data_IF_681434524952
#
_entry.id   IF_681434524952
#
_cell.length_a   1.000
_cell.length_b   1.000
_cell.length_c   1.000
_cell.angle_alpha   90.00
_cell.angle_beta   90.00
_cell.angle_gamma   90.00
#
_symmetry.space_group_name_H-M   'P 1'
#
loop_
_entity.id
_entity.type
_entity.pdbx_description
1 polymer ?
#
# COMPACT_ATOMS: atom_id res chain seq x y z
N UNK A 1 -26.18 5.15 -5.51
CA UNK A 1 -24.43 3.87 -5.77
C UNK A 1 -23.80 4.54 -4.36
N UNK A 2 -23.75 4.14 -3.79
CA UNK A 2 -22.43 4.49 -2.40
C UNK A 2 -21.81 2.64 -1.77
N UNK A 3 -20.86 3.04 -2.98
CA UNK A 3 -19.70 1.76 -2.17
C UNK A 3 -18.57 2.49 -1.75
N UNK A 4 -19.11 3.81 -1.10
CA UNK A 4 -18.03 4.33 0.41
C UNK A 4 -18.64 3.65 1.78
N UNK A 5 -19.86 3.54 1.69
CA UNK A 5 -20.46 2.82 3.42
C UNK A 5 -19.73 1.74 3.88
N UNK A 6 -18.89 0.36 3.18
CA UNK A 6 -18.35 -0.86 3.15
C UNK A 6 -17.22 -0.59 3.82
N UNK A 7 -16.23 0.62 3.23
CA UNK A 7 -14.41 1.16 3.50
C UNK A 7 -14.21 1.28 4.95
N UNK A 8 -15.69 1.42 5.55
CA UNK A 8 -15.61 2.32 7.13
C UNK A 8 -15.66 1.48 7.83
N UNK A 9 -15.73 -0.01 8.02
CA UNK A 9 -15.47 -0.85 8.74
C UNK A 9 -14.01 -2.09 9.32
N UNK A 10 -13.56 -0.81 8.86
CA UNK A 10 -11.87 -2.31 8.49
C UNK A 10 -10.43 -1.44 8.42
N UNK A 11 -10.79 -0.49 8.64
CA UNK A 11 -9.00 0.41 8.88
C UNK A 11 -8.59 0.60 7.49
N UNK A 12 -9.05 0.43 6.10
CA UNK A 12 -8.88 0.96 4.39
C UNK A 12 -8.52 2.09 4.43
N UNK A 13 -7.93 2.48 4.09
CA UNK A 13 -7.81 4.37 3.21
C UNK A 13 -9.12 4.37 2.15
N UNK A 14 -9.66 5.15 2.10
CA UNK A 14 -10.83 5.27 0.93
C UNK A 14 -9.79 5.61 -0.44
N UNK A 15 -10.40 4.92 -1.83
CA UNK A 15 -9.41 5.40 -2.83
C UNK A 15 -8.87 6.47 -3.01
N UNK A 16 -7.40 6.71 -3.23
CA UNK A 16 -6.83 7.97 -3.26
C UNK A 16 -7.18 8.81 -4.87
N UNK A 17 -7.57 10.38 -4.13
CA UNK A 17 -7.36 11.00 -5.40
C UNK A 17 -6.00 10.49 -6.81
N UNK A 18 -6.72 11.50 -7.62
CA UNK A 18 -5.45 11.32 -8.90
C UNK A 18 -3.67 12.04 -8.35
N UNK A 19 -4.08 12.57 -8.05
CA UNK A 19 -2.94 13.59 -7.52
C UNK A 19 -2.38 12.34 -6.40
N UNK A 20 -2.89 11.94 -5.04
CA UNK A 20 -2.24 11.12 -3.88
C UNK A 20 -1.90 9.92 -4.83
N UNK A 21 -2.61 9.23 -5.71
CA UNK A 21 -2.29 7.86 -6.29
C UNK A 21 -0.91 8.11 -7.42
N UNK A 22 -0.33 9.30 -7.93
CA UNK A 22 0.67 9.32 -8.33
C UNK A 22 1.55 9.92 -7.61
N UNK A 23 0.93 10.23 -6.50
CA UNK A 23 2.36 10.81 -5.07
C UNK A 23 3.06 9.17 -4.48
N UNK A 24 1.60 8.30 -4.36
CA UNK A 24 1.84 6.79 -3.82
C UNK A 24 2.65 5.93 -4.77
N UNK A 25 1.97 6.38 -6.21
CA UNK A 25 2.81 5.40 -6.97
C UNK A 25 4.27 5.78 -6.96
N UNK A 26 4.61 7.27 -7.12
CA UNK A 26 6.43 7.18 -7.19
C UNK A 26 6.89 6.65 -5.76
N UNK A 27 6.71 6.89 -4.69
CA UNK A 27 7.00 6.43 -3.41
C UNK A 27 7.10 4.82 -3.90
N UNK A 28 6.29 3.90 -4.08
CA UNK A 28 6.26 2.48 -4.31
C UNK A 28 7.85 1.95 -4.99
N UNK A 29 7.30 2.99 -6.18
CA UNK A 29 8.53 2.95 -7.10
C UNK A 29 9.99 2.93 -6.58
N UNK A 30 10.38 3.77 -5.58
CA UNK A 30 11.54 3.98 -5.26
C UNK A 30 12.11 3.00 -4.15
N UNK A 31 10.99 2.38 -3.57
CA UNK A 31 11.41 0.96 -3.33
C UNK A 31 11.86 -0.10 -4.49
N UNK A 32 10.57 -0.45 -4.88
CA UNK A 32 10.36 -1.44 -6.31
C UNK A 32 10.19 -1.20 -7.35
N UNK A 33 10.86 -0.38 -8.56
CA UNK A 33 9.76 0.17 -9.57
C UNK A 33 9.29 -0.86 -10.43
N UNK A 34 8.93 -2.12 -10.35
CA UNK A 34 8.13 -2.89 -11.06
C UNK A 34 6.88 -2.66 -10.30
N UNK A 35 7.20 -2.50 -9.04
CA UNK A 35 5.39 -2.68 -8.35
C UNK A 35 4.43 -1.60 -9.42
N UNK A 36 4.92 -0.41 -10.00
CA UNK A 36 4.05 0.62 -10.57
C UNK A 36 3.65 -0.28 -11.99
N UNK A 37 4.32 -1.33 -12.85
CA UNK A 37 3.80 -2.17 -13.63
C UNK A 37 1.98 -1.76 -13.75
N UNK A 38 1.90 -2.14 -12.28
CA UNK A 38 0.21 -2.78 -11.89
C UNK A 38 0.07 -1.35 -11.36
N UNK A 39 -0.14 -0.56 -11.51
CA UNK A 39 -0.65 0.93 -10.52
C UNK A 39 -1.82 0.78 -9.63
N UNK A 40 -2.61 -0.09 -10.63
CA UNK A 40 -4.26 -0.30 -9.45
C UNK A 40 -3.99 -1.58 -8.66
N UNK A 41 -3.45 -2.33 -8.73
CA UNK A 41 -2.43 -3.66 -7.93
C UNK A 41 -2.08 -2.87 -6.77
N UNK A 42 -1.25 -2.00 -7.21
CA UNK A 42 -0.28 -1.12 -6.09
C UNK A 42 -0.94 -0.14 -5.13
N UNK A 43 -1.57 0.38 -5.87
CA UNK A 43 -2.78 1.08 -4.78
C UNK A 43 -3.22 -0.13 -3.75
N UNK A 44 -3.86 -0.61 -4.55
CA UNK A 44 -5.26 -1.95 -3.68
C UNK A 44 -4.04 -2.20 -2.92
N UNK A 45 -2.97 -3.03 -2.71
CA UNK A 45 -1.67 -3.66 -1.94
C UNK A 45 -1.42 -2.61 -0.83
N UNK A 46 -1.37 -0.91 -1.16
CA UNK A 46 -0.84 0.00 -0.72
C UNK A 46 -2.05 0.26 0.63
N UNK A 47 -3.42 0.36 0.25
CA UNK A 47 -4.39 0.31 0.85
C UNK A 47 -4.43 -0.76 1.71
N UNK A 48 -4.73 -1.92 1.38
CA UNK A 48 -4.37 -3.41 2.57
C UNK A 48 -3.48 -3.72 3.58
N UNK A 49 -2.58 -2.87 2.85
CA UNK A 49 -1.09 -2.19 4.16
C UNK A 49 -1.33 -1.68 5.21
N UNK A 50 -2.04 -0.94 4.63
CA UNK A 50 -2.33 0.15 5.76
C UNK A 50 -3.60 -0.18 6.48
N UNK A 51 -4.74 -1.04 6.16
CA UNK A 51 -5.00 -1.33 7.30
C UNK A 51 -4.43 -2.92 8.17
N UNK A 52 -3.83 -3.00 7.92
CA UNK A 52 -2.70 -4.10 8.81
C UNK A 52 -2.01 -3.04 9.25
N UNK A 53 -1.17 -1.89 9.19
CA UNK A 53 -0.65 -1.53 10.02
C UNK A 53 -1.40 -0.34 10.93
N UNK A 54 -2.43 0.27 10.33
CA UNK A 54 -3.74 0.81 11.59
C UNK A 54 -4.23 -0.31 12.40
N UNK A 55 -4.66 -1.63 11.90
CA UNK A 55 -4.86 -2.56 12.42
C UNK A 55 -3.79 -3.37 13.65
N UNK A 56 -2.50 -2.37 14.09
CA UNK A 56 -1.77 -3.03 14.84
C UNK A 56 -0.92 -4.51 14.65
N UNK A 57 -1.15 -4.81 13.14
CA UNK A 57 -0.73 -5.83 12.72
C UNK A 57 0.58 -6.51 12.97
N UNK A 58 1.67 -7.64 13.43
CA UNK A 58 3.00 -7.90 13.71
C UNK A 58 3.51 -8.08 12.16
N UNK A 59 4.84 -7.96 12.20
CA UNK A 59 5.28 -8.43 10.72
C UNK A 59 5.00 -7.71 9.45
N UNK A 60 5.10 -6.69 9.32
CA UNK A 60 4.61 -5.79 8.64
C UNK A 60 5.12 -5.40 7.45
N UNK A 61 6.36 -5.74 7.90
CA UNK A 61 7.68 -5.74 6.57
C UNK A 61 7.27 -7.08 5.51
N UNK A 62 7.45 -8.09 6.25
CA UNK A 62 7.05 -9.53 5.54
C UNK A 62 5.56 -9.45 4.93
N UNK A 63 4.45 -8.89 5.63
CA UNK A 63 3.33 -8.77 4.66
C UNK A 63 3.47 -7.90 3.67
N UNK A 64 3.96 -6.22 3.55
CA UNK A 64 4.29 -6.10 2.81
C UNK A 64 4.99 -6.86 1.60
N UNK A 65 6.31 -7.10 1.50
CA UNK A 65 6.72 -8.13 0.80
C UNK A 65 5.77 -9.23 0.12
N UNK A 66 4.78 -9.65 0.81
CA UNK A 66 3.76 -10.66 0.38
C UNK A 66 2.86 -10.15 -0.57
N UNK A 67 2.23 -8.99 -0.19
CA UNK A 67 1.37 -8.13 -0.56
C UNK A 67 1.65 -6.99 -1.94
N UNK A 68 2.94 -7.07 -2.14
CA UNK A 68 3.55 -6.80 -3.24
C UNK A 68 4.45 -7.48 -3.76
N UNK A 69 4.13 -8.52 -3.87
CA UNK A 69 4.45 -9.45 -5.04
C UNK A 69 3.41 -10.14 -5.45
N UNK A 70 3.47 -9.87 -6.78
CA UNK A 70 2.37 -10.44 -7.54
C UNK A 70 2.75 -10.21 -8.99
N UNK A 71 2.23 -11.24 -9.54
CA UNK A 71 2.38 -11.32 -11.18
C UNK A 71 3.77 -12.06 -11.18
N UNK A 72 4.32 -10.55 -12.32
CA UNK A 72 6.11 -10.89 -12.24
C UNK A 72 6.74 -9.88 -11.08
N UNK A 73 6.08 -9.33 -10.45
CA UNK A 73 6.56 -8.48 -9.48
C UNK A 73 7.18 -9.28 -8.08
N UNK A 74 8.33 -9.29 -7.59
CA UNK A 74 8.93 -9.69 -6.61
C UNK A 74 9.48 -8.64 -5.79
N UNK A 75 8.94 -8.67 -4.36
CA UNK A 75 9.27 -8.11 -3.32
C UNK A 75 9.85 -8.37 -2.41
N UNK A 76 10.93 -8.09 -1.90
CA UNK A 76 11.52 -9.02 -0.69
C UNK A 76 11.15 -8.16 0.51
N UNK A 77 11.25 -8.48 2.06
CA UNK A 77 11.17 -8.09 3.10
C UNK A 77 11.86 -6.58 3.38
N UNK A 78 12.89 -6.04 2.75
CA UNK A 78 13.33 -5.38 3.02
C UNK A 78 13.25 -3.86 2.57
N UNK A 79 12.53 -4.11 1.11
CA UNK A 79 11.80 -3.85 0.32
C UNK A 79 10.08 -3.34 0.50
N UNK A 80 9.81 -4.07 1.63
CA UNK A 80 8.46 -4.26 2.44
C UNK A 80 8.74 -3.05 3.55
N UNK A 81 9.83 -3.15 3.97
CA UNK A 81 10.01 -1.97 4.91
C UNK A 81 10.05 -0.72 4.58
N UNK A 82 11.07 -0.77 3.41
CA UNK A 82 10.85 0.82 2.57
C UNK A 82 9.92 0.94 2.41
N UNK A 83 8.30 0.38 1.91
CA UNK A 83 7.03 0.48 1.24
C UNK A 83 6.53 1.15 2.72
N UNK A 84 6.44 0.58 3.77
CA UNK A 84 6.48 0.22 4.99
C UNK A 84 6.09 1.97 5.86
N UNK A 85 7.85 2.55 5.26
CA UNK A 85 8.09 3.56 5.71
C UNK A 85 7.59 4.75 4.48
N UNK A 86 7.40 4.73 3.42
CA UNK A 86 7.03 5.34 2.36
C UNK A 86 5.38 5.72 2.47
N UNK A 87 4.63 4.98 2.99
CA UNK A 87 3.03 4.72 3.26
C UNK A 87 3.07 5.66 4.87
N UNK A 88 3.84 5.74 5.82
CA UNK A 88 3.74 6.24 6.76
C UNK A 88 3.99 7.74 6.56
N UNK A 89 5.63 7.87 6.01
CA UNK A 89 5.53 8.78 5.42
C UNK A 89 4.90 10.21 4.71
N UNK A 90 4.18 9.72 3.58
CA UNK A 90 3.19 10.36 2.75
C UNK A 90 1.79 10.43 3.43
N UNK A 91 1.65 10.25 5.14
CA UNK A 91 0.04 9.86 5.65
C UNK A 91 -0.69 9.09 4.98
N UNK A 92 -0.23 8.16 4.47
CA UNK A 92 -0.95 7.28 3.27
C UNK A 92 -2.06 6.27 4.18
N UNK A 93 -1.10 6.04 5.23
CA UNK A 93 -1.96 5.24 6.64
C UNK A 93 -1.91 5.73 7.80
N UNK A 94 -3.44 6.17 7.96
CA UNK A 94 -3.91 6.76 9.03
C UNK A 94 -2.58 5.74 10.79
N UNK A 95 -1.32 6.02 10.75
CA UNK A 95 -0.93 5.99 11.36
C UNK A 95 -0.92 6.15 13.13
#
# INVERSE_FOLDING_TARGET
MDIGAAEKATGIPPEPTVAKRAELLRALAAANPDIVKYENKAVDAARNQCSAVNGGAQRLDWLAAQRFTYKDVTTSEAQGKQINQALKGLGFCKV
#
